data_IF_891905966790
#
_entry.id   IF_891905966790
#
_cell.length_a   1.000
_cell.length_b   1.000
_cell.length_c   1.000
_cell.angle_alpha   90.00
_cell.angle_beta   90.00
_cell.angle_gamma   90.00
#
_symmetry.space_group_name_H-M   'P 1'
#
loop_
_entity.id
_entity.type
_entity.pdbx_description
1 polymer ?
#
# COMPACT_ATOMS: atom_id res chain seq x y z
N UNK A 1 -34.68 -10.59 19.17
CA UNK A 1 -34.25 -11.29 17.86
C UNK A 1 -32.86 -12.31 18.60
N UNK A 2 -33.13 -13.52 17.98
CA UNK A 2 -32.27 -14.48 17.99
C UNK A 2 -30.73 -13.87 17.31
N UNK A 3 -30.00 -14.09 17.36
CA UNK A 3 -28.64 -13.72 17.02
C UNK A 3 -27.27 -14.60 17.56
N UNK A 4 -26.60 -15.04 16.23
CA UNK A 4 -25.49 -16.17 16.56
C UNK A 4 -24.43 -15.08 17.30
N UNK A 5 -23.61 -15.74 18.43
CA UNK A 5 -22.36 -14.83 19.31
C UNK A 5 -21.41 -15.65 18.53
N UNK A 6 -20.99 -14.63 17.34
CA UNK A 6 -20.11 -15.06 16.51
C UNK A 6 -18.58 -15.50 16.72
N UNK A 7 -17.85 -16.58 16.34
CA UNK A 7 -16.41 -16.63 16.55
C UNK A 7 -15.92 -17.15 15.68
N UNK A 8 -14.49 -17.30 15.29
CA UNK A 8 -13.49 -17.47 14.18
C UNK A 8 -13.39 -16.19 13.27
N UNK A 9 -13.53 -15.11 13.87
CA UNK A 9 -13.28 -13.81 13.09
C UNK A 9 -14.65 -13.86 12.19
N UNK A 10 -15.68 -14.47 12.27
CA UNK A 10 -16.93 -14.10 11.61
C UNK A 10 -18.02 -13.47 11.96
N UNK A 11 -19.06 -13.06 11.06
CA UNK A 11 -19.51 -11.70 11.38
C UNK A 11 -20.99 -12.05 10.79
N UNK A 12 -22.15 -11.30 11.05
CA UNK A 12 -23.50 -11.01 10.58
C UNK A 12 -24.39 -11.60 11.29
N UNK A 13 -25.47 -11.99 10.83
CA UNK A 13 -26.78 -12.66 11.76
C UNK A 13 -26.83 -14.00 12.39
N UNK A 14 -26.12 -14.92 11.24
CA UNK A 14 -25.53 -16.25 11.55
C UNK A 14 -24.09 -16.46 11.06
N UNK A 15 -23.23 -15.50 11.50
CA UNK A 15 -21.96 -15.92 11.08
C UNK A 15 -21.66 -16.17 9.20
N UNK A 16 -22.36 -15.87 8.57
CA UNK A 16 -22.52 -15.65 7.35
C UNK A 16 -21.21 -14.79 6.66
N UNK A 17 -20.28 -14.46 7.31
CA UNK A 17 -19.05 -13.49 6.33
C UNK A 17 -18.04 -13.52 7.49
N UNK A 18 -17.52 -12.78 7.06
CA UNK A 18 -15.44 -12.74 7.49
C UNK A 18 -16.31 -11.27 8.30
N UNK A 19 -15.30 -11.38 9.52
CA UNK A 19 -15.78 -9.67 10.31
C UNK A 19 -14.92 -8.57 8.86
N UNK A 20 -14.49 -6.79 9.03
CA UNK A 20 -13.65 -6.36 8.54
C UNK A 20 -12.19 -6.70 8.84
N UNK A 21 -11.73 -6.30 8.21
CA UNK A 21 -10.09 -6.80 8.14
C UNK A 21 -9.56 -7.87 8.57
N UNK A 22 -10.43 -9.13 7.75
CA UNK A 22 -10.27 -10.73 8.43
C UNK A 22 -10.89 -11.60 6.81
N UNK A 23 -10.47 -10.68 5.45
CA UNK A 23 -11.15 -10.97 4.28
C UNK A 23 -9.68 -11.70 3.40
N UNK A 24 -8.32 -12.03 4.61
CA UNK A 24 -7.39 -12.69 3.58
C UNK A 24 -7.56 -13.87 2.46
N UNK A 25 -8.81 -14.64 2.69
CA UNK A 25 -9.44 -15.43 2.02
C UNK A 25 -10.91 -15.66 1.76
N UNK A 26 -11.83 -16.35 1.33
CA UNK A 26 -12.83 -15.98 0.71
C UNK A 26 -13.69 -17.15 2.11
N UNK A 27 -14.62 -16.70 3.03
CA UNK A 27 -15.43 -17.08 3.84
C UNK A 27 -15.90 -18.29 3.41
N UNK A 28 -15.50 -19.22 4.49
CA UNK A 28 -16.10 -20.51 4.36
C UNK A 28 -16.71 -21.61 5.80
N UNK A 29 -17.86 -22.09 5.54
CA UNK A 29 -18.55 -22.73 6.85
C UNK A 29 -17.84 -23.63 8.02
N UNK A 30 -17.53 -23.38 8.60
CA UNK A 30 -16.92 -24.82 9.53
C UNK A 30 -17.23 -26.22 9.04
N UNK A 31 -16.31 -27.06 9.30
CA UNK A 31 -16.45 -28.29 8.89
C UNK A 31 -15.98 -29.72 9.97
N UNK A 32 -16.40 -30.92 9.82
CA UNK A 32 -16.30 -31.22 11.28
C UNK A 32 -14.25 -31.30 11.19
N UNK A 33 -13.53 -31.33 10.46
CA UNK A 33 -11.79 -31.03 10.72
C UNK A 33 -11.13 -29.57 10.58
N UNK A 34 -12.46 -28.57 10.17
CA UNK A 34 -11.30 -28.07 10.11
C UNK A 34 -12.47 -26.49 10.85
N UNK A 35 -12.24 -25.51 11.61
CA UNK A 35 -13.26 -24.28 11.86
C UNK A 35 -13.16 -23.32 10.34
N UNK A 36 -12.09 -23.57 9.32
CA UNK A 36 -12.27 -22.40 8.45
C UNK A 36 -12.73 -21.14 9.23
N UNK A 37 -11.50 -20.32 10.21
CA UNK A 37 -11.62 -19.39 10.90
C UNK A 37 -11.03 -17.89 9.62
N UNK A 38 -11.84 -16.99 9.60
CA UNK A 38 -11.16 -16.40 8.65
C UNK A 38 -9.68 -15.77 9.22
N UNK A 39 -9.38 -15.35 8.23
CA UNK A 39 -7.62 -14.54 8.55
C UNK A 39 -7.49 -13.37 8.27
N UNK A 40 -6.96 -12.51 9.22
CA UNK A 40 -6.67 -11.40 9.13
C UNK A 40 -5.56 -10.75 7.78
N UNK A 41 -5.84 -9.81 7.07
CA UNK A 41 -5.34 -8.90 5.99
C UNK A 41 -4.09 -8.60 6.26
N UNK A 42 -2.64 -8.58 5.66
CA UNK A 42 -1.47 -7.73 6.04
C UNK A 42 -1.69 -5.98 5.49
N UNK A 43 -1.98 -5.60 5.69
CA UNK A 43 -2.30 -4.21 6.01
C UNK A 43 -0.87 -3.07 6.47
N UNK A 44 0.47 -3.81 6.86
CA UNK A 44 1.26 -3.48 7.50
C UNK A 44 1.03 -1.87 8.44
N UNK A 45 0.44 -2.14 9.25
CA UNK A 45 -0.78 -0.89 9.86
C UNK A 45 -1.19 -0.06 9.86
N UNK A 46 -1.13 0.07 8.20
CA UNK A 46 -1.99 1.00 7.78
C UNK A 46 -3.06 1.38 7.16
N UNK A 47 -4.21 0.05 7.51
CA UNK A 47 -5.19 0.18 7.08
C UNK A 47 -5.80 -1.36 8.57
N UNK A 48 -7.71 -0.71 8.40
CA UNK A 48 -8.20 -1.23 9.45
C UNK A 48 -8.92 -2.44 8.90
N UNK A 49 -9.15 -2.12 7.50
CA UNK A 49 -10.18 -3.28 6.50
C UNK A 49 -9.34 -3.51 5.49
N UNK A 50 -10.25 -4.51 4.80
CA UNK A 50 -9.77 -5.00 3.67
C UNK A 50 -10.89 -6.11 2.73
N UNK A 51 -10.78 -6.40 1.83
CA UNK A 51 -11.95 -6.88 0.84
C UNK A 51 -11.04 -8.27 0.22
N UNK A 52 -12.11 -9.33 0.02
CA UNK A 52 -11.14 -10.71 -0.77
C UNK A 52 -11.14 -10.32 -2.57
N UNK A 53 -10.20 -9.88 -2.81
CA UNK A 53 -9.73 -9.99 -4.16
C UNK A 53 -9.79 -11.76 -4.68
N UNK A 54 -10.40 -12.32 -5.69
CA UNK A 54 -9.96 -13.53 -6.31
C UNK A 54 -8.99 -13.19 -7.10
N UNK A 55 -9.01 -12.33 -8.17
CA UNK A 55 -8.19 -12.04 -9.06
C UNK A 55 -6.10 -11.60 -8.14
N UNK A 56 -6.12 -11.06 -7.31
CA UNK A 56 -5.28 -10.85 -6.35
C UNK A 56 -4.65 -12.55 -5.55
N UNK A 57 -5.36 -12.85 -5.54
CA UNK A 57 -4.95 -14.46 -4.90
C UNK A 57 -4.39 -15.54 -6.09
N UNK A 58 -5.43 -15.36 -7.53
CA UNK A 58 -4.71 -16.32 -8.64
C UNK A 58 -3.57 -15.43 -8.58
N UNK A 59 -3.66 -14.66 -8.64
CA UNK A 59 -1.98 -13.63 -9.28
C UNK A 59 -0.90 -13.91 -7.76
N UNK A 60 -1.32 -14.26 -6.65
CA UNK A 60 -0.27 -14.56 -5.44
C UNK A 60 0.21 -13.24 -5.14
N UNK A 61 -0.80 -11.97 -5.44
CA UNK A 61 -0.37 -10.73 -5.13
C UNK A 61 -0.35 -10.22 -3.35
N UNK A 62 -1.37 -10.66 -3.18
CA UNK A 62 -1.21 -10.41 -1.52
C UNK A 62 -0.18 -10.94 -0.82
N UNK A 63 -0.18 -10.38 0.69
CA UNK A 63 0.46 -10.78 1.64
C UNK A 63 -0.28 -11.60 2.35
N UNK A 64 -0.15 -12.40 3.37
CA UNK A 64 -0.68 -12.98 4.68
C UNK A 64 0.09 -12.27 5.14
N UNK A 65 -0.66 -12.18 7.11
CA UNK A 65 0.10 -12.16 7.96
C UNK A 65 1.48 -12.24 8.50
N UNK A 66 1.80 -13.29 7.83
CA UNK A 66 3.12 -14.28 8.11
C UNK A 66 4.30 -14.34 6.47
N UNK A 67 3.83 -12.63 6.16
CA UNK A 67 4.61 -11.95 5.22
C UNK A 67 4.71 -13.16 4.04
N UNK A 68 3.80 -14.24 3.92
CA UNK A 68 3.58 -14.95 2.31
C UNK A 68 2.79 -14.25 1.50
N UNK A 69 3.51 -14.60 0.29
CA UNK A 69 2.76 -14.37 -0.67
C UNK A 69 1.21 -15.49 -1.32
N UNK A 70 0.22 -15.36 -0.76
CA UNK A 70 -1.04 -16.24 -0.65
C UNK A 70 -2.47 -15.32 0.01
N UNK A 71 -3.32 -15.79 -0.60
CA UNK A 71 -5.03 -14.95 -0.13
C UNK A 71 -5.04 -13.78 -1.38
N UNK A 72 -5.96 -13.21 -1.48
CA UNK A 72 -6.70 -11.90 -2.04
C UNK A 72 -7.11 -11.14 -1.08
N UNK A 73 -6.79 -10.38 0.20
CA UNK A 73 -6.57 -9.53 1.09
C UNK A 73 -6.37 -8.06 0.04
N UNK A 74 -7.15 -7.55 0.00
CA UNK A 74 -7.16 -6.03 -0.23
C UNK A 74 -7.30 -5.03 0.59
N UNK A 75 -6.78 -4.31 1.13
CA UNK A 75 -6.34 -3.15 2.00
C UNK A 75 -7.45 -2.16 1.27
N UNK A 76 -8.07 -1.14 2.09
CA UNK A 76 -8.87 -0.33 1.75
C UNK A 76 -8.73 0.46 2.96
N UNK A 77 -8.62 2.21 2.27
CA UNK A 77 -8.33 3.18 3.10
C UNK A 77 -7.17 3.21 3.40
N UNK A 78 -5.57 3.34 2.88
CA UNK A 78 -4.97 3.37 3.87
C UNK A 78 -4.63 4.55 4.21
N UNK A 79 -3.43 4.58 5.14
CA UNK A 79 -3.08 5.44 5.84
C UNK A 79 -1.60 6.03 6.01
N UNK A 80 -1.39 7.22 6.60
CA UNK A 80 -0.02 7.71 6.67
C UNK A 80 0.99 7.74 5.45
N UNK A 81 -0.06 7.81 4.32
CA UNK A 81 0.24 8.58 2.63
C UNK A 81 0.73 6.90 2.05
N UNK A 82 0.60 5.93 2.48
CA UNK A 82 0.32 4.63 1.99
C UNK A 82 -0.58 4.45 0.70
N UNK A 83 -0.30 3.58 -0.21
CA UNK A 83 -0.71 2.94 -0.86
C UNK A 83 -0.57 1.61 -1.35
N UNK A 84 -1.34 0.93 -2.48
CA UNK A 84 -0.94 -0.34 -2.98
C UNK A 84 -1.76 -2.01 -1.96
N UNK A 85 -1.25 -3.03 -2.39
CA UNK A 85 -2.44 -4.18 -2.01
C UNK A 85 -2.37 -4.59 -0.36
N UNK A 86 -1.22 -4.21 -0.01
CA UNK A 86 -1.11 -4.05 1.21
C UNK A 86 -0.76 -3.28 2.12
N UNK A 87 -0.67 -1.56 1.32
CA UNK A 87 -0.64 -0.61 1.52
C UNK A 87 0.97 -0.47 1.77
N UNK A 88 1.84 -1.16 1.25
CA UNK A 88 3.75 -1.11 0.63
C UNK A 88 3.79 -0.21 0.27
N UNK A 89 3.41 0.29 -0.46
CA UNK A 89 4.15 1.52 -1.40
C UNK A 89 3.31 3.21 -0.78
N UNK A 90 4.47 4.24 -1.10
CA UNK A 90 3.86 5.27 -1.14
C UNK A 90 2.88 6.16 -1.91
N UNK A 91 1.82 6.92 -1.88
CA UNK A 91 1.30 7.60 -2.85
C UNK A 91 2.17 8.30 -3.91
N UNK A 92 1.76 8.94 -4.76
CA UNK A 92 2.23 10.29 -5.61
C UNK A 92 2.68 11.21 -4.67
N UNK A 93 3.69 11.78 -5.10
CA UNK A 93 4.43 12.85 -4.18
C UNK A 93 5.42 12.53 -2.68
N UNK A 94 5.40 11.30 -2.46
CA UNK A 94 5.57 10.71 -1.43
C UNK A 94 6.82 9.67 -1.74
N UNK A 95 7.77 9.52 -0.98
CA UNK A 95 9.16 8.26 -1.08
C UNK A 95 8.90 7.56 0.47
N UNK A 96 9.34 6.49 -0.13
CA UNK A 96 9.45 5.54 1.48
C UNK A 96 10.93 5.65 1.61
N UNK A 97 10.68 5.99 3.16
CA UNK A 97 11.86 6.83 4.24
C UNK A 97 12.48 5.25 4.79
N UNK A 98 14.37 5.45 4.37
CA UNK A 98 14.91 3.62 5.01
C UNK A 98 14.94 3.89 5.78
N UNK A 99 15.14 4.69 6.91
CA UNK A 99 14.93 5.11 8.38
C UNK A 99 13.51 4.74 9.36
N UNK A 100 13.02 4.00 8.65
CA UNK A 100 11.86 3.91 9.09
C UNK A 100 10.99 2.52 8.40
N UNK A 101 10.73 1.18 9.08
CA UNK A 101 9.72 0.01 9.11
C UNK A 101 8.50 0.47 8.16
N UNK A 102 8.58 -0.37 7.53
CA UNK A 102 7.17 -0.58 6.63
C UNK A 102 5.93 -0.49 6.99
N UNK A 103 6.01 -1.09 8.70
CA UNK A 103 4.26 -0.83 9.28
C UNK A 103 4.80 0.84 10.34
N UNK A 104 5.84 1.56 9.81
CA UNK A 104 5.84 3.18 10.70
C UNK A 104 5.14 4.11 10.21
N UNK A 105 4.45 4.76 11.06
CA UNK A 105 3.37 5.73 10.40
C UNK A 105 3.90 6.74 9.72
N UNK A 106 5.30 7.08 9.84
CA UNK A 106 6.46 7.67 9.45
C UNK A 106 7.42 6.94 8.05
N UNK A 107 6.79 5.89 7.37
CA UNK A 107 7.22 5.33 6.21
C UNK A 107 7.28 6.50 5.12
N UNK A 108 6.21 6.95 5.00
CA UNK A 108 6.41 7.72 3.79
C UNK A 108 6.06 9.29 4.01
N UNK A 109 7.47 9.88 3.07
CA UNK A 109 7.86 11.60 3.62
C UNK A 109 7.36 11.77 2.36
N UNK A 110 6.74 13.49 2.36
CA UNK A 110 6.46 14.11 1.53
C UNK A 110 7.69 14.21 0.43
N UNK A 111 7.67 14.50 -1.09
CA UNK A 111 9.18 14.70 -1.67
C UNK A 111 9.03 16.79 -1.68
N UNK A 112 10.18 17.10 -1.18
CA UNK A 112 10.44 18.10 -1.12
C UNK A 112 10.81 19.06 -2.51
N UNK A 113 9.67 18.67 -3.72
CA UNK A 113 10.62 19.20 -5.20
C UNK A 113 9.37 20.25 -5.42
N UNK A 114 9.62 21.61 -4.78
CA UNK A 114 8.79 22.90 -5.38
C UNK A 114 9.48 23.82 -6.40
N UNK A 115 10.75 23.54 -6.95
CA UNK A 115 11.38 23.90 -8.16
C UNK A 115 10.76 24.10 -9.29
N UNK A 116 10.77 25.55 -9.94
CA UNK A 116 10.25 25.30 -11.16
C UNK A 116 10.77 24.19 -12.41
N UNK A 117 12.07 23.81 -11.71
CA UNK A 117 12.70 22.75 -12.92
C UNK A 117 13.02 21.37 -12.33
N UNK A 118 11.74 20.77 -11.41
CA UNK A 118 11.37 19.64 -10.87
C UNK A 118 10.06 19.69 -11.39
N UNK A 119 9.70 17.92 -11.65
CA UNK A 119 8.50 17.54 -12.39
C UNK A 119 7.33 17.70 -10.87
N UNK A 120 7.90 18.00 -9.74
CA UNK A 120 6.96 17.87 -8.74
C UNK A 120 6.60 16.35 -7.73
N UNK A 121 7.61 15.34 -8.42
CA UNK A 121 7.57 13.78 -8.00
C UNK A 121 9.14 13.45 -7.41
N UNK A 122 9.16 12.34 -6.84
CA UNK A 122 10.68 12.35 -6.59
C UNK A 122 10.92 10.74 -6.43
N UNK A 123 12.24 10.36 -6.72
CA UNK A 123 12.43 9.06 -6.35
C UNK A 123 12.61 8.18 -4.71
N UNK A 124 11.84 6.90 -5.50
CA UNK A 124 11.07 6.25 -4.24
C UNK A 124 12.42 6.14 -3.48
N UNK A 125 12.60 6.10 -1.77
CA UNK A 125 13.78 5.33 -0.99
C UNK A 125 14.54 6.61 -0.66
N UNK A 126 14.98 7.48 -1.77
CA UNK A 126 16.17 8.74 -1.99
C UNK A 126 15.50 10.05 -2.14
N UNK A 127 14.33 10.12 -2.47
CA UNK A 127 13.91 11.18 -2.07
C UNK A 127 14.10 12.43 -2.81
N UNK A 128 14.96 12.01 -3.92
CA UNK A 128 15.52 12.65 -5.11
C UNK A 128 14.54 13.39 -6.04
N UNK A 129 14.35 14.36 -6.60
CA UNK A 129 13.67 15.47 -6.93
C UNK A 129 13.56 14.65 -8.60
N UNK A 130 12.68 14.16 -9.15
CA UNK A 130 12.93 14.02 -11.09
C UNK A 130 13.06 15.81 -11.50
N UNK A 131 14.02 15.56 -12.65
CA UNK A 131 13.57 16.99 -13.01
C UNK A 131 12.66 17.28 -14.17
N UNK A 132 12.22 18.10 -14.21
CA UNK A 132 11.40 18.35 -15.99
C UNK A 132 12.62 18.24 -16.96
N UNK A 133 11.76 17.53 -18.44
CA UNK A 133 12.93 17.89 -19.52
C UNK A 133 13.77 19.42 -19.62
N UNK A 134 14.40 19.02 -20.45
CA UNK A 134 15.48 20.02 -20.56
C UNK A 134 16.72 20.51 -19.10
N UNK A 135 16.16 19.75 -18.02
CA UNK A 135 16.85 19.99 -16.53
C UNK A 135 17.35 18.48 -15.96
N UNK A 136 18.75 18.63 -15.43
CA UNK A 136 19.28 17.29 -15.07
C UNK A 136 20.19 17.72 -13.81
N UNK A 137 20.94 17.10 -13.05
CA UNK A 137 21.77 17.78 -11.74
C UNK A 137 20.71 17.12 -10.29
N UNK A 138 21.47 16.85 -9.53
CA UNK A 138 20.55 16.29 -8.61
C UNK A 138 19.61 17.70 -7.42
N UNK A 139 19.57 18.72 -7.98
CA UNK A 139 18.82 19.45 -7.52
C UNK A 139 18.02 20.27 -9.15
N UNK A 140 18.16 19.77 -10.12
CA UNK A 140 17.51 19.85 -11.19
C UNK A 140 17.98 21.92 -11.78
N UNK A 141 19.63 22.21 -11.36
CA UNK A 141 20.32 22.74 -11.52
C UNK A 141 21.23 22.99 -12.73
N UNK A 142 20.91 22.44 -13.27
CA UNK A 142 21.50 22.32 -14.75
C UNK A 142 20.82 21.68 -16.42
N UNK A 143 21.17 22.17 -17.22
CA UNK A 143 20.53 22.24 -18.77
C UNK A 143 20.95 20.54 -18.85
N UNK A 144 20.29 19.77 -19.13
CA UNK A 144 20.02 18.24 -19.88
C UNK A 144 21.32 18.51 -20.84
N UNK A 145 21.46 17.75 -21.24
CA UNK A 145 22.46 17.04 -22.52
C UNK A 145 21.77 17.68 -23.49
N UNK A 146 22.56 18.82 -24.58
CA UNK A 146 22.26 19.11 -25.89
C UNK A 146 21.38 20.68 -25.73
N UNK A 147 20.77 20.84 -24.53
CA UNK A 147 20.22 22.43 -23.77
C UNK A 147 21.38 23.67 -23.26
N UNK A 148 20.98 24.51 -23.50
CA UNK A 148 22.00 25.44 -23.08
C UNK A 148 21.42 26.75 -22.58
N UNK A 149 22.06 27.56 -21.73
CA UNK A 149 21.24 28.99 -21.04
C UNK A 149 20.40 28.85 -20.19
N UNK A 150 21.04 27.98 -18.93
CA UNK A 150 20.03 28.22 -17.43
C UNK A 150 19.51 29.59 -17.01
N UNK A 151 18.43 29.67 -16.91
CA UNK A 151 17.46 28.86 -16.21
C UNK A 151 16.55 28.34 -17.70
N UNK A 152 16.57 28.53 -18.25
CA UNK A 152 15.30 28.18 -19.52
C UNK A 152 15.96 27.09 -20.25
N UNK A 153 16.87 26.50 -20.70
CA UNK A 153 17.73 25.45 -21.33
C UNK A 153 16.96 24.74 -22.39
N UNK A 154 17.03 26.13 -23.73
CA UNK A 154 16.32 25.75 -24.77
C UNK A 154 17.62 24.49 -25.85
#
# INVERSE_FOLDING_TARGET
RLQCDCQHNTCGGSCDRCCPGFNQFPWKPATADSANECQPCNCNGHAYDCYYDPEVDRHKASKSHEDKFEGGGVCIDCQHHTTGINCERCIPGYYRSPDHPVDSPYICYRCNCESDFTDGTCEDLTGRCYCKPNYTGEHCDACAEGYLNFPHCY
#
